data_IF_100817561348
#
_entry.id   IF_100817561348
#
_cell.length_a   1.000
_cell.length_b   1.000
_cell.length_c   1.000
_cell.angle_alpha   90.00
_cell.angle_beta   90.00
_cell.angle_gamma   90.00
#
_symmetry.space_group_name_H-M   'P 1'
#
loop_
_entity.id
_entity.type
_entity.pdbx_description
1 polymer ?
#
# COMPACT_ATOMS: atom_id res chain seq x y z
N UNK A 1 -7.03 14.98 9.50
CA UNK A 1 -5.84 13.81 9.12
C UNK A 1 -4.66 13.97 10.30
N UNK A 2 -4.25 13.15 10.35
CA UNK A 2 -3.10 13.24 11.32
C UNK A 2 -2.27 12.52 10.71
N UNK A 3 -0.71 12.82 10.29
CA UNK A 3 0.28 12.08 9.83
C UNK A 3 1.32 11.48 10.68
N UNK A 4 1.35 12.24 11.57
CA UNK A 4 2.41 12.54 12.69
C UNK A 4 2.12 11.81 14.20
N UNK A 5 2.73 11.03 15.15
CA UNK A 5 3.91 10.48 14.89
C UNK A 5 3.73 9.07 13.68
N UNK A 6 4.38 8.89 12.70
CA UNK A 6 4.73 8.05 12.07
C UNK A 6 6.08 6.88 12.42
N UNK A 7 5.82 5.54 12.12
CA UNK A 7 7.02 4.67 12.05
C UNK A 7 7.25 3.64 10.95
N UNK A 8 8.26 3.41 10.43
CA UNK A 8 8.14 2.29 9.45
C UNK A 8 8.51 0.99 10.16
N UNK A 9 8.43 -0.20 8.88
CA UNK A 9 9.30 -1.42 9.19
C UNK A 9 9.30 -1.96 7.54
N UNK A 10 10.49 -2.73 7.41
CA UNK A 10 10.78 -3.36 6.01
C UNK A 10 11.34 -4.73 6.52
N UNK A 11 11.12 -5.64 5.16
CA UNK A 11 11.79 -6.86 5.30
C UNK A 11 13.43 -6.71 4.88
N UNK A 12 14.43 -7.48 5.43
CA UNK A 12 15.66 -7.08 5.00
C UNK A 12 16.15 -7.76 3.92
N UNK A 13 15.17 -8.57 3.00
CA UNK A 13 15.85 -9.13 1.99
C UNK A 13 15.48 -7.99 0.77
N UNK A 14 16.16 -8.14 -0.14
CA UNK A 14 16.26 -7.25 -1.51
C UNK A 14 15.57 -7.58 -2.90
N UNK A 15 14.77 -7.14 -3.64
CA UNK A 15 14.11 -7.20 -4.94
C UNK A 15 15.33 -7.63 -5.93
N UNK A 16 15.15 -8.21 -6.83
CA UNK A 16 16.02 -8.49 -7.73
C UNK A 16 16.07 -7.30 -8.77
N UNK A 17 14.99 -6.66 -9.11
CA UNK A 17 15.22 -5.79 -9.90
C UNK A 17 14.20 -4.82 -9.63
N UNK A 18 15.41 -3.74 -9.01
CA UNK A 18 14.70 -2.38 -8.24
C UNK A 18 13.30 -1.75 -8.77
N UNK A 19 14.49 -1.17 -10.12
CA UNK A 19 13.47 -0.40 -11.44
C UNK A 19 12.18 -1.08 -11.47
N UNK A 20 11.59 -2.15 -12.25
CA UNK A 20 10.85 -2.70 -12.61
C UNK A 20 9.97 -2.43 -10.95
N UNK A 21 10.52 -3.33 -9.70
CA UNK A 21 9.57 -3.67 -8.98
C UNK A 21 9.05 -2.12 -7.96
N UNK A 22 10.01 -1.12 -8.30
CA UNK A 22 9.64 0.22 -7.62
C UNK A 22 8.44 0.73 -8.72
N UNK A 23 8.21 0.38 -10.02
CA UNK A 23 7.84 1.19 -10.60
C UNK A 23 6.29 0.22 -10.83
N UNK A 24 6.42 -1.37 -10.74
CA UNK A 24 4.91 -1.72 -10.14
C UNK A 24 4.29 -1.83 -8.57
N UNK A 25 5.19 -1.43 -8.13
CA UNK A 25 4.52 -0.65 -6.62
C UNK A 25 4.36 0.58 -6.50
N UNK A 26 4.38 1.29 -7.41
CA UNK A 26 4.05 2.26 -6.99
C UNK A 26 2.24 2.77 -7.91
N UNK A 27 2.98 1.68 -9.09
CA UNK A 27 1.50 1.84 -9.65
C UNK A 27 0.35 1.09 -9.18
N UNK A 28 0.85 0.53 -8.27
CA UNK A 28 -0.18 -0.81 -7.65
C UNK A 28 -0.78 0.09 -6.42
N UNK A 29 -0.35 0.55 -5.44
CA UNK A 29 -0.34 1.59 -4.48
C UNK A 29 -1.41 2.20 -4.53
N UNK A 30 -0.61 3.48 -6.11
CA UNK A 30 -1.61 4.23 -6.33
C UNK A 30 -3.23 3.72 -6.92
N UNK A 31 -3.31 2.82 -7.48
CA UNK A 31 -5.00 2.24 -7.65
C UNK A 31 -5.55 1.65 -6.51
N UNK A 32 -4.69 1.39 -5.34
CA UNK A 32 -5.42 0.90 -4.16
C UNK A 32 -6.08 2.01 -3.62
N UNK A 33 -4.93 3.36 -3.30
CA UNK A 33 -5.55 4.62 -2.77
C UNK A 33 -6.95 4.87 -3.47
N UNK A 34 -7.21 5.05 -4.50
CA UNK A 34 -8.08 5.49 -5.06
C UNK A 34 -9.37 4.35 -4.47
N UNK A 35 -9.13 3.17 -4.47
CA UNK A 35 -10.25 2.17 -4.18
C UNK A 35 -10.45 2.50 -2.37
N UNK A 36 -9.39 2.58 -1.83
CA UNK A 36 -9.60 3.02 -0.42
C UNK A 36 -9.97 4.24 -0.38
N UNK A 37 -9.64 5.25 -0.58
CA UNK A 37 -10.13 6.54 -0.62
C UNK A 37 -12.09 6.62 -0.44
N UNK A 38 -12.61 5.94 -1.87
CA UNK A 38 -13.95 5.64 -1.91
C UNK A 38 -14.56 4.86 -1.00
N UNK A 39 -14.13 4.32 -0.03
CA UNK A 39 -14.72 3.50 1.22
C UNK A 39 -15.65 4.62 1.85
N UNK A 40 -16.55 4.22 2.88
CA UNK A 40 -17.10 5.01 3.59
C UNK A 40 -16.90 4.95 4.96
N UNK A 41 -18.08 5.62 5.84
CA UNK A 41 -17.65 5.60 7.21
C UNK A 41 -17.53 4.24 7.86
N UNK A 42 -17.43 3.02 7.23
CA UNK A 42 -17.48 2.08 7.72
C UNK A 42 -16.28 1.03 7.52
N UNK A 43 -15.38 1.49 6.51
CA UNK A 43 -14.63 0.88 6.10
C UNK A 43 -13.73 1.39 4.44
N UNK A 44 -12.28 2.18 4.55
CA UNK A 44 -11.43 2.87 3.89
C UNK A 44 -10.33 1.98 3.93
N UNK A 45 -10.65 1.39 3.07
CA UNK A 45 -9.40 -0.30 2.53
C UNK A 45 -9.32 -0.62 1.32
N UNK A 46 -8.07 -0.67 0.68
CA UNK A 46 -8.27 -1.85 -0.39
C UNK A 46 -7.21 -2.71 -0.64
N UNK A 47 -7.03 -3.78 -0.89
CA UNK A 47 -5.98 -4.70 -0.99
C UNK A 47 -5.90 -5.48 -2.37
N UNK A 48 -4.48 -5.34 -3.07
CA UNK A 48 -4.31 -6.25 -4.17
C UNK A 48 -3.30 -6.32 -4.64
N UNK A 49 -2.75 -7.20 -5.96
CA UNK A 49 -1.90 -7.73 -6.21
C UNK A 49 -1.26 -7.16 -7.07
N UNK A 50 0.01 -7.28 -7.97
CA UNK A 50 0.44 -6.81 -8.76
C UNK A 50 1.69 -8.37 -9.06
N UNK A 51 2.38 -8.29 -10.56
CA UNK A 51 3.77 -9.07 -10.72
C UNK A 51 4.62 -8.30 -11.70
N UNK A 52 5.84 -8.25 -11.55
CA UNK A 52 6.95 -7.63 -12.03
C UNK A 52 6.96 -8.69 -13.35
N UNK A 53 6.98 -8.07 -14.29
CA UNK A 53 6.89 -9.32 -15.56
C UNK A 53 8.58 -9.60 -15.93
N UNK A 54 9.30 -8.96 -15.83
CA UNK A 54 10.74 -9.19 -16.03
C UNK A 54 10.83 -10.17 -14.68
N UNK A 55 10.96 -9.93 -13.67
CA UNK A 55 11.74 -10.62 -12.41
C UNK A 55 10.80 -11.79 -12.01
N UNK A 56 9.57 -11.73 -12.27
CA UNK A 56 8.02 -12.71 -11.98
C UNK A 56 8.04 -12.31 -10.36
N UNK A 57 8.03 -11.47 -10.20
CA UNK A 57 8.32 -11.43 -8.69
C UNK A 57 6.69 -10.62 -8.56
N UNK A 58 5.70 -11.70 -7.43
CA UNK A 58 4.26 -11.02 -7.67
C UNK A 58 4.84 -10.21 -5.93
N UNK A 59 3.78 -8.86 -6.03
CA UNK A 59 3.82 -8.30 -4.92
C UNK A 59 2.06 -7.57 -4.60
N UNK A 60 1.92 -8.54 -2.73
CA UNK A 60 0.70 -8.09 -1.95
C UNK A 60 0.54 -6.72 -1.38
N UNK A 61 -0.09 -5.83 -1.99
CA UNK A 61 -0.49 -4.57 -1.00
C UNK A 61 -1.91 -4.51 -0.33
N UNK A 62 -1.79 -3.66 0.70
CA UNK A 62 -3.03 -3.09 1.04
C UNK A 62 -2.70 -1.72 1.49
N UNK A 63 -3.71 -0.85 1.88
CA UNK A 63 -3.87 0.22 2.03
C UNK A 63 -5.34 0.71 3.13
N UNK A 64 -5.02 1.09 4.02
CA UNK A 64 -6.14 2.02 4.64
C UNK A 64 -5.81 3.21 5.90
N UNK A 65 -7.44 3.76 5.66
CA UNK A 65 -7.74 5.14 6.33
C UNK A 65 -8.29 5.10 7.04
N UNK A 66 -8.27 5.76 8.62
CA UNK A 66 -9.41 5.74 9.22
C UNK A 66 -10.61 6.26 9.05
N UNK A 67 -11.70 5.56 8.71
CA UNK A 67 -13.38 6.15 8.03
C UNK A 67 -13.70 7.19 8.07
N UNK A 68 -13.07 8.01 9.46
CA UNK A 68 -13.72 9.41 9.36
C UNK A 68 -13.11 10.47 8.68
N UNK A 69 -12.18 10.68 7.97
CA UNK A 69 -11.13 10.97 6.76
C UNK A 69 -12.42 11.05 5.67
N UNK A 70 -12.32 12.87 5.08
CA UNK A 70 -13.06 12.67 3.77
C UNK A 70 -11.82 12.25 2.82
N UNK A 71 -12.84 11.41 1.39
CA UNK A 71 -11.83 11.06 0.42
C UNK A 71 -10.49 11.34 -0.11
N UNK A 72 -10.07 13.19 -0.05
CA UNK A 72 -9.55 13.49 -0.59
C UNK A 72 -8.28 14.05 0.93
N UNK A 73 -8.75 13.36 2.33
CA UNK A 73 -7.90 13.64 3.31
C UNK A 73 -7.14 12.09 3.25
N UNK A 74 -8.00 11.18 2.93
CA UNK A 74 -7.55 9.17 2.73
C UNK A 74 -6.58 9.48 1.50
N UNK A 75 -6.66 10.00 0.66
CA UNK A 75 -5.36 10.25 -0.96
C UNK A 75 -4.65 11.05 0.30
N UNK A 76 -4.59 11.95 0.74
CA UNK A 76 -3.27 12.69 0.70
C UNK A 76 -2.87 11.89 1.70
N UNK A 77 -3.35 11.60 3.04
CA UNK A 77 -2.87 10.61 3.92
C UNK A 77 -1.83 9.41 2.89
N UNK A 78 -1.99 8.77 2.57
CA UNK A 78 -1.64 7.93 2.05
C UNK A 78 -0.67 8.05 0.74
N UNK A 79 -1.09 9.29 -0.14
CA UNK A 79 0.35 9.88 -0.78
C UNK A 79 1.48 10.21 0.14
N UNK A 80 1.45 10.74 1.01
CA UNK A 80 2.08 11.15 1.93
C UNK A 80 3.24 9.81 2.84
N UNK A 81 2.49 8.73 3.07
CA UNK A 81 2.70 7.71 3.48
C UNK A 81 3.68 6.70 2.27
N UNK A 82 3.08 6.52 1.10
CA UNK A 82 4.23 6.33 -0.08
C UNK A 82 5.22 7.62 -0.68
N UNK A 83 5.05 8.55 0.03
CA UNK A 83 6.44 9.46 -0.31
C UNK A 83 7.46 9.12 0.53
N UNK A 84 7.69 8.74 1.67
CA UNK A 84 8.07 7.77 2.53
C UNK A 84 9.21 6.40 1.90
N UNK A 85 8.52 6.07 0.79
CA UNK A 85 9.07 4.62 0.43
C UNK A 85 10.89 4.76 0.05
N UNK A 86 11.20 5.48 -0.40
CA UNK A 86 12.59 6.32 -1.11
C UNK A 86 13.54 6.52 0.67
N UNK A 87 13.03 6.45 1.43
CA UNK A 87 13.62 6.80 2.41
C UNK A 87 13.63 5.12 3.24
N UNK A 88 12.18 4.41 3.65
CA UNK A 88 12.03 3.40 4.52
C UNK A 88 12.38 2.33 4.14
N UNK A 89 12.48 1.87 3.04
CA UNK A 89 12.76 0.69 2.23
C UNK A 89 12.58 0.50 0.43
N UNK A 90 13.29 1.48 0.33
CA UNK A 90 14.13 1.48 -1.33
C UNK A 90 14.45 0.13 -1.28
N UNK A 91 14.34 -0.62 -2.28
CA UNK A 91 15.28 -1.87 -2.22
C UNK A 91 14.26 -2.96 -1.70
N UNK A 92 13.79 -3.64 -1.17
CA UNK A 92 13.21 -3.89 0.08
C UNK A 92 12.22 -5.06 -0.61
N UNK A 93 11.71 -5.86 -0.72
CA UNK A 93 10.69 -7.08 -1.04
C UNK A 93 9.20 -6.36 -0.05
N UNK A 94 9.82 -6.04 0.75
CA UNK A 94 8.48 -6.01 1.77
C UNK A 94 8.48 -4.13 2.30
N UNK A 95 7.38 -3.76 3.03
CA UNK A 95 7.65 -2.58 3.63
C UNK A 95 5.96 -2.60 4.13
N UNK A 96 6.16 -1.24 5.07
CA UNK A 96 5.19 -0.55 5.61
C UNK A 96 5.60 0.76 6.22
N UNK A 97 5.00 1.83 6.54
CA UNK A 97 4.31 3.01 6.53
C UNK A 97 3.03 3.07 7.60
N UNK A 98 3.59 3.41 9.02
CA UNK A 98 2.05 3.29 9.46
C UNK A 98 1.80 4.66 10.41
N UNK A 99 0.69 5.94 10.11
CA UNK A 99 0.38 6.73 10.72
C UNK A 99 -0.76 6.39 11.42
N UNK A 100 -1.19 7.71 12.19
CA UNK A 100 -2.33 7.50 12.85
C UNK A 100 -3.82 7.44 12.15
N UNK A 101 -3.99 8.28 10.84
CA UNK A 101 -4.69 8.40 10.18
C UNK A 101 -4.41 7.31 8.47
N UNK A 102 -3.91 6.73 8.41
CA UNK A 102 -3.59 5.91 7.25
C UNK A 102 -2.15 4.71 7.63
N UNK A 103 -2.26 3.96 6.65
CA UNK A 103 -1.01 2.96 6.70
C UNK A 103 -0.95 2.47 5.16
N UNK A 104 0.03 1.73 4.61
CA UNK A 104 -0.09 0.70 4.09
C UNK A 104 0.93 -0.15 4.08
N UNK A 105 1.07 -1.32 3.39
CA UNK A 105 1.68 -2.56 4.06
C UNK A 105 1.81 -2.86 2.20
N UNK A 106 3.66 -3.30 1.97
CA UNK A 106 3.56 -4.62 0.26
C UNK A 106 4.46 -5.56 0.91
N UNK A 107 4.26 -7.01 0.72
CA UNK A 107 5.16 -8.14 1.31
C UNK A 107 5.23 -8.82 -0.36
N UNK A 108 5.90 -9.66 -0.46
CA UNK A 108 6.53 -10.88 -1.42
C UNK A 108 5.33 -11.90 -1.53
N UNK A 109 5.11 -12.30 -0.19
CA UNK A 109 4.09 -13.35 0.17
C UNK A 109 2.96 -12.81 0.85
N UNK A 110 1.55 -13.18 0.42
CA UNK A 110 0.45 -12.84 0.94
C UNK A 110 0.22 -12.92 2.15
N UNK A 111 -0.40 -11.42 2.66
CA UNK A 111 -0.39 -11.42 4.02
C UNK A 111 -2.11 -11.13 4.64
N UNK A 112 -2.76 -11.08 3.69
CA UNK A 112 -4.21 -10.71 3.67
C UNK A 112 -4.84 -11.90 3.27
N UNK A 113 -6.54 -11.91 4.07
CA UNK A 113 -7.41 -13.20 2.95
C UNK A 113 -7.79 -12.45 1.63
N UNK A 114 -7.12 -13.13 0.93
CA UNK A 114 -7.11 -13.35 -0.75
C UNK A 114 -9.09 -13.69 -0.78
N UNK A 115 -9.67 -14.49 -0.45
CA UNK A 115 -11.14 -14.41 -0.86
C UNK A 115 -12.23 -13.25 -0.09
N UNK A 116 -11.66 -12.61 0.74
CA UNK A 116 -12.10 -11.47 1.13
C UNK A 116 -11.89 -10.00 0.05
N UNK A 117 -10.98 -10.14 -0.61
CA UNK A 117 -10.52 -8.77 -1.59
C UNK A 117 -11.20 -8.90 -2.26
N UNK A 118 -11.74 -9.66 -3.20
CA UNK A 118 -12.80 -9.81 -4.48
C UNK A 118 -13.14 -8.61 -4.24
N UNK A 119 -13.00 -7.75 -5.95
CA UNK A 119 -13.71 -6.73 -5.77
C UNK A 119 -15.97 -6.80 -5.43
N UNK A 120 -16.18 -6.20 -4.85
CA UNK A 120 -17.68 -5.89 -4.87
C UNK A 120 -18.43 -5.94 -5.86
N UNK A 121 -19.08 -6.77 -6.57
CA UNK A 121 -19.86 -6.77 -7.81
C UNK A 121 -20.30 -5.44 -8.01
N UNK A 122 -20.55 -5.31 -9.23
CA UNK A 122 -20.98 -3.75 -9.17
C UNK A 122 -22.88 -3.83 -8.45
#
# INVERSE_FOLDING_TARGET
MEFGPYFWMYNPVNVTDENEFNEVLNALLGRLINFAALGDSRRKFAAGNATAEKSQQTMYALVQCTPDLTQQQCSDCLNQAIKLIPTCCSKRQGGRVVSPSCHFRYEKDPFYDLASTSPLPP
#
